data_IF_534599571036
#
_entry.id   IF_534599571036
#
_cell.length_a   1.000
_cell.length_b   1.000
_cell.length_c   1.000
_cell.angle_alpha   90.00
_cell.angle_beta   90.00
_cell.angle_gamma   90.00
#
_symmetry.space_group_name_H-M   'P 1'
#
loop_
_entity.id
_entity.type
_entity.pdbx_description
1 polymer ?
#
# COMPACT_ATOMS: atom_id res chain seq x y z
N UNK A 1 9.18 10.32 -10.31
CA UNK A 1 9.92 10.99 -9.79
C UNK A 1 10.09 12.54 -9.71
N UNK A 2 11.05 13.01 -9.32
CA UNK A 2 10.76 14.56 -9.40
C UNK A 2 11.81 14.62 -8.89
N UNK A 3 13.04 15.22 -10.37
CA UNK A 3 14.47 16.18 -10.29
C UNK A 3 14.20 17.49 -9.36
N UNK A 4 15.38 17.34 -8.77
CA UNK A 4 15.93 18.64 -7.82
C UNK A 4 15.58 20.04 -8.51
N UNK A 5 15.51 19.83 -10.23
CA UNK A 5 15.00 21.42 -10.96
C UNK A 5 13.78 21.47 -10.42
N UNK A 6 13.07 20.35 -10.23
CA UNK A 6 11.00 20.82 -9.83
C UNK A 6 10.51 20.06 -11.08
N UNK A 7 11.67 19.06 -11.99
CA UNK A 7 10.52 18.78 -13.16
C UNK A 7 10.42 17.32 -13.15
N UNK A 8 9.21 16.65 -13.52
CA UNK A 8 9.91 15.09 -13.42
C UNK A 8 10.26 14.59 -14.72
N UNK A 9 10.48 13.38 -14.21
CA UNK A 9 11.26 12.88 -15.08
C UNK A 9 10.57 11.37 -15.50
N UNK A 10 10.58 11.54 -16.53
CA UNK A 10 9.54 11.00 -18.08
C UNK A 10 10.73 10.28 -19.24
N UNK A 11 10.14 9.16 -20.08
CA UNK A 11 10.29 8.72 -21.31
C UNK A 11 9.67 9.46 -22.60
N UNK A 12 10.82 9.99 -23.56
CA UNK A 12 10.57 10.26 -24.70
C UNK A 12 9.68 9.59 -25.23
N UNK A 13 9.89 9.72 -27.21
CA UNK A 13 8.79 8.82 -28.17
C UNK A 13 10.15 7.96 -28.75
N UNK A 14 11.63 8.52 -28.40
CA UNK A 14 12.63 7.78 -28.72
C UNK A 14 13.44 6.95 -27.98
N UNK A 15 12.20 6.84 -26.47
CA UNK A 15 12.99 6.01 -25.21
C UNK A 15 14.01 6.50 -24.39
N UNK A 16 14.47 7.83 -24.67
CA UNK A 16 15.34 8.77 -23.82
C UNK A 16 15.00 8.83 -22.66
N UNK A 17 15.56 9.12 -21.54
CA UNK A 17 15.24 9.65 -20.48
C UNK A 17 15.17 11.39 -20.35
N UNK A 18 14.19 12.11 -20.35
CA UNK A 18 13.59 13.00 -20.04
C UNK A 18 13.41 13.92 -18.76
N UNK A 19 13.95 15.43 -18.42
CA UNK A 19 13.18 15.57 -17.11
C UNK A 19 12.54 17.12 -17.63
N UNK A 20 11.74 17.32 -18.34
CA UNK A 20 10.87 18.54 -19.18
C UNK A 20 9.74 18.84 -18.11
N UNK A 21 8.89 17.88 -17.99
CA UNK A 21 7.45 17.34 -17.11
C UNK A 21 6.89 18.24 -16.01
N UNK A 22 5.67 19.18 -16.35
CA UNK A 22 5.84 20.35 -14.79
C UNK A 22 4.44 19.15 -13.85
N UNK A 23 4.20 18.00 -14.88
CA UNK A 23 3.09 16.92 -14.48
C UNK A 23 3.41 15.84 -14.32
N UNK A 24 3.04 14.85 -13.10
CA UNK A 24 2.69 13.19 -13.83
C UNK A 24 2.11 12.78 -14.57
N UNK A 25 2.49 12.62 -16.07
CA UNK A 25 1.58 11.76 -16.60
C UNK A 25 1.96 10.47 -16.82
N UNK A 26 1.46 9.33 -17.46
CA UNK A 26 1.58 8.12 -18.12
C UNK A 26 3.67 7.98 -18.35
N UNK A 27 3.93 8.95 -18.92
CA UNK A 27 5.47 8.64 -19.52
C UNK A 27 6.25 8.84 -17.79
N UNK A 28 5.75 9.95 -16.76
CA UNK A 28 7.18 10.21 -15.54
C UNK A 28 6.36 8.65 -15.01
N UNK A 29 5.95 7.62 -15.44
CA UNK A 29 5.26 6.49 -14.19
C UNK A 29 6.57 6.03 -14.58
N UNK A 30 7.43 4.86 -13.93
CA UNK A 30 7.81 3.54 -13.40
C UNK A 30 7.60 3.20 -11.75
N UNK A 31 7.76 1.90 -12.44
CA UNK A 31 8.01 0.49 -10.88
C UNK A 31 9.20 -0.04 -11.10
N UNK A 32 9.46 -0.35 -9.75
CA UNK A 32 10.54 -1.00 -9.23
C UNK A 32 10.45 -2.61 -9.27
N UNK A 33 11.28 -3.08 -9.97
CA UNK A 33 11.21 -4.34 -10.05
C UNK A 33 11.93 -5.32 -8.92
N UNK A 34 11.60 -6.27 -8.33
CA UNK A 34 13.12 -6.41 -7.22
C UNK A 34 12.61 -8.49 -7.67
N UNK A 35 14.50 -8.85 -7.63
CA UNK A 35 13.88 -10.07 -7.77
C UNK A 35 15.76 -10.35 -7.73
N UNK A 36 15.85 -11.37 -6.87
CA UNK A 36 16.62 -12.56 -6.10
C UNK A 36 17.23 -10.78 -5.22
N UNK A 37 17.34 -10.32 -5.01
CA UNK A 37 17.97 -9.19 -4.02
C UNK A 37 18.35 -8.70 -4.72
N UNK A 38 17.97 -8.13 -6.34
CA UNK A 38 18.49 -7.19 -7.16
C UNK A 38 17.17 -5.93 -7.25
N UNK A 39 17.57 -5.53 -8.01
CA UNK A 39 16.47 -3.94 -8.02
C UNK A 39 16.79 -3.61 -9.82
N UNK A 40 15.50 -3.42 -10.65
CA UNK A 40 15.22 -2.89 -11.53
C UNK A 40 14.58 -2.03 -11.73
N UNK A 41 14.38 -0.81 -12.60
CA UNK A 41 13.41 0.17 -12.75
C UNK A 41 12.80 0.16 -14.70
N UNK A 42 11.49 -0.27 -14.13
CA UNK A 42 10.89 -0.17 -15.69
C UNK A 42 10.06 0.97 -15.96
N UNK A 43 9.80 1.53 -16.68
CA UNK A 43 8.86 2.72 -16.85
C UNK A 43 7.11 1.94 -17.57
N UNK A 44 6.65 2.56 -16.88
CA UNK A 44 5.20 2.22 -17.49
C UNK A 44 4.31 2.53 -18.49
N UNK A 45 4.66 3.49 -19.26
CA UNK A 45 4.39 3.84 -20.46
C UNK A 45 4.66 2.84 -21.30
N UNK A 46 5.79 2.46 -21.54
CA UNK A 46 6.61 0.97 -22.36
C UNK A 46 7.39 0.12 -21.34
N UNK A 47 6.58 -0.93 -21.36
CA UNK A 47 7.02 -2.18 -20.47
C UNK A 47 8.70 -2.47 -20.86
N UNK A 48 9.71 -1.49 -21.04
CA UNK A 48 11.08 -1.89 -21.08
C UNK A 48 12.40 -1.40 -19.38
N UNK A 49 12.73 -1.66 -19.49
CA UNK A 49 14.04 -1.21 -18.62
C UNK A 49 15.04 -0.24 -18.68
N UNK A 50 15.09 0.62 -17.94
CA UNK A 50 16.07 1.72 -17.86
C UNK A 50 17.51 0.87 -17.87
N UNK A 51 18.36 1.08 -18.80
CA UNK A 51 19.83 0.60 -18.93
C UNK A 51 20.64 1.84 -18.48
N UNK A 52 21.67 1.82 -18.05
CA UNK A 52 22.78 2.01 -17.68
C UNK A 52 23.77 2.24 -18.88
N UNK A 53 23.63 1.34 -19.95
CA UNK A 53 24.30 1.20 -20.97
C UNK A 53 24.89 2.75 -21.64
N UNK A 54 25.34 3.45 -21.65
CA UNK A 54 25.62 4.49 -22.08
C UNK A 54 25.73 4.52 -23.55
N UNK A 55 25.04 5.50 -24.24
CA UNK A 55 24.86 5.63 -25.57
C UNK A 55 26.58 6.59 -26.10
N UNK A 56 26.39 6.74 -27.47
CA UNK A 56 27.72 7.33 -27.39
C UNK A 56 27.53 9.02 -27.44
N UNK A 57 26.40 9.58 -27.28
CA UNK A 57 26.22 10.91 -26.52
C UNK A 57 26.21 11.11 -25.02
N UNK A 58 25.79 9.75 -24.31
CA UNK A 58 26.13 10.01 -22.89
C UNK A 58 25.02 10.31 -22.59
N UNK A 59 23.87 9.28 -23.23
CA UNK A 59 22.70 9.44 -22.90
C UNK A 59 21.55 8.23 -21.80
N UNK A 60 21.19 8.62 -21.05
CA UNK A 60 20.42 7.28 -20.41
C UNK A 60 19.27 6.97 -21.26
N UNK A 61 18.89 5.32 -21.54
CA UNK A 61 17.68 4.96 -21.93
C UNK A 61 16.91 3.54 -21.63
N UNK A 62 15.69 4.06 -21.96
CA UNK A 62 14.74 2.78 -21.50
C UNK A 62 14.32 2.07 -22.54
N UNK A 63 15.43 0.93 -23.07
CA UNK A 63 15.23 0.22 -24.39
C UNK A 63 15.14 -1.08 -23.91
N UNK A 64 15.74 -1.94 -22.93
CA UNK A 64 15.89 -3.14 -23.00
C UNK A 64 14.68 -3.58 -22.28
N UNK A 65 13.95 -5.12 -23.29
CA UNK A 65 13.22 -6.25 -22.64
C UNK A 65 13.35 -6.78 -21.45
N UNK A 66 14.38 -7.30 -21.03
CA UNK A 66 15.24 -7.82 -20.55
C UNK A 66 15.90 -6.94 -19.24
N UNK A 67 15.98 -7.27 -17.80
CA UNK A 67 16.60 -6.52 -16.89
C UNK A 67 18.02 -7.80 -16.65
N UNK A 68 19.49 -6.89 -17.36
CA UNK A 68 20.56 -7.96 -17.25
C UNK A 68 21.19 -7.11 -16.46
N UNK A 69 22.66 -7.27 -16.74
CA UNK A 69 23.71 -6.31 -15.81
C UNK A 69 23.37 -5.22 -15.89
N UNK A 70 23.40 -4.67 -16.82
CA UNK A 70 23.20 -2.82 -16.66
C UNK A 70 22.01 -2.32 -16.44
N UNK A 71 21.22 -3.16 -15.96
CA UNK A 71 19.65 -2.76 -15.69
C UNK A 71 19.44 -3.27 -14.24
N UNK A 72 20.56 -3.38 -13.41
CA UNK A 72 20.45 -3.53 -12.16
C UNK A 72 21.03 -1.97 -11.54
N UNK A 73 20.05 -1.83 -10.69
CA UNK A 73 20.57 0.08 -10.03
C UNK A 73 20.35 -0.48 -8.21
N UNK A 74 20.83 0.34 -7.74
CA UNK A 74 20.81 0.36 -6.13
C UNK A 74 19.95 1.60 -6.01
N UNK A 75 19.07 1.13 -5.42
CA UNK A 75 17.80 2.73 -4.84
C UNK A 75 18.94 2.49 -3.46
N UNK A 76 18.85 3.73 -3.19
CA UNK A 76 19.12 4.31 -1.64
C UNK A 76 18.22 5.42 -1.28
N UNK A 77 17.86 5.73 -0.18
CA UNK A 77 16.45 6.71 0.60
C UNK A 77 17.67 7.67 1.67
N UNK A 78 17.16 8.88 2.21
CA UNK A 78 17.47 9.76 3.11
C UNK A 78 16.28 9.65 4.03
N UNK A 79 15.26 9.13 3.85
CA UNK A 79 14.37 9.45 4.44
C UNK A 79 14.90 8.89 5.88
N UNK A 80 14.40 9.68 6.80
CA UNK A 80 14.43 9.47 8.81
C UNK A 80 13.80 7.74 8.51
N UNK A 81 14.22 6.94 9.37
CA UNK A 81 13.54 5.47 9.81
C UNK A 81 12.88 5.88 10.88
N UNK A 82 11.38 5.81 10.32
CA UNK A 82 10.41 6.17 11.34
C UNK A 82 9.75 4.53 11.56
N UNK A 83 10.43 4.78 12.85
CA UNK A 83 10.02 3.04 13.46
C UNK A 83 9.62 2.00 12.73
N UNK A 84 9.15 0.52 13.29
CA UNK A 84 8.48 0.28 12.89
C UNK A 84 7.21 0.14 12.03
N UNK A 85 7.43 -0.37 10.94
CA UNK A 85 6.13 0.13 9.78
C UNK A 85 5.03 -0.58 10.15
N UNK A 86 4.45 -0.41 11.37
CA UNK A 86 3.06 -0.81 11.60
C UNK A 86 2.17 -0.93 10.21
N UNK A 87 1.65 -2.37 9.52
CA UNK A 87 1.14 -2.67 8.15
C UNK A 87 -0.48 -2.57 8.47
N UNK A 88 -0.85 -3.00 9.92
CA UNK A 88 -2.15 -2.66 10.22
C UNK A 88 -2.96 -1.40 10.00
N UNK A 89 -4.26 -1.18 8.67
CA UNK A 89 -4.95 -0.83 9.15
C UNK A 89 -4.91 0.42 10.22
N UNK A 90 -5.65 2.04 9.58
CA UNK A 90 -5.47 2.84 10.68
C UNK A 90 -6.88 2.65 11.64
N UNK A 91 -7.91 1.45 10.78
CA UNK A 91 -9.35 1.35 12.05
C UNK A 91 -8.85 0.16 12.94
N UNK A 92 -7.74 -0.77 12.39
CA UNK A 92 -6.82 -1.90 13.43
C UNK A 92 -5.87 -1.20 14.70
N UNK A 93 -5.72 -0.14 14.19
CA UNK A 93 -4.65 0.81 14.86
C UNK A 93 -5.67 1.48 16.10
N UNK A 94 -6.93 1.08 16.10
CA UNK A 94 -7.51 2.14 17.31
C UNK A 94 -7.92 0.94 18.16
N UNK A 95 -8.24 1.66 19.13
CA UNK A 95 -8.69 0.63 20.73
C UNK A 95 -9.47 -0.72 20.01
N UNK A 96 -9.49 -1.30 20.84
CA UNK A 96 -10.43 -2.38 20.75
C UNK A 96 -11.80 -2.04 20.83
N UNK A 97 -11.88 -1.09 21.65
CA UNK A 97 -13.27 -0.76 22.08
C UNK A 97 -14.15 -0.04 20.33
N UNK A 98 -12.97 0.42 20.13
CA UNK A 98 -13.02 1.53 19.01
C UNK A 98 -13.28 0.94 17.61
N UNK A 99 -12.39 -0.26 17.31
CA UNK A 99 -12.50 -1.02 16.43
C UNK A 99 -13.94 -2.04 16.39
N UNK A 100 -13.93 -2.46 17.15
CA UNK A 100 -15.63 -3.18 18.15
C UNK A 100 -16.75 -1.90 17.18
N UNK A 101 -16.31 -0.99 17.50
CA UNK A 101 -17.86 0.22 17.46
C UNK A 101 -17.51 0.07 15.68
N UNK A 102 -16.53 0.78 15.64
CA UNK A 102 -16.21 0.65 14.04
C UNK A 102 -17.18 -0.33 13.29
N UNK A 103 -16.57 -1.47 13.39
CA UNK A 103 -17.34 -2.21 12.99
C UNK A 103 -18.67 -2.82 13.02
N UNK A 104 -19.36 -2.57 14.02
CA UNK A 104 -20.51 -2.88 13.96
C UNK A 104 -21.29 -1.73 13.53
N UNK A 105 -20.66 -0.78 13.41
CA UNK A 105 -21.49 0.76 12.85
C UNK A 105 -21.28 -0.25 11.21
N UNK A 106 -20.34 0.00 10.42
CA UNK A 106 -20.42 -0.84 9.33
C UNK A 106 -21.84 -1.42 9.04
N UNK A 107 -21.88 -2.47 9.73
CA UNK A 107 -22.93 -3.43 9.14
C UNK A 107 -24.74 -2.78 9.83
N UNK A 108 -24.96 -2.35 10.58
CA UNK A 108 -25.79 -1.33 11.07
C UNK A 108 -26.93 -0.58 9.99
N UNK A 109 -27.50 -1.18 9.80
CA UNK A 109 -29.03 -0.56 8.96
C UNK A 109 -29.41 0.80 9.37
N UNK A 110 -29.22 2.09 8.80
CA UNK A 110 -29.63 3.25 8.88
C UNK A 110 -30.81 3.65 9.61
N UNK A 111 -32.08 2.76 9.78
CA UNK A 111 -32.96 2.73 10.26
C UNK A 111 -33.54 2.30 11.27
N UNK A 112 -32.40 0.80 11.88
CA UNK A 112 -32.19 0.85 13.19
C UNK A 112 -32.03 1.92 14.80
N UNK A 113 -33.38 2.33 14.98
CA UNK A 113 -32.45 3.27 16.28
C UNK A 113 -31.67 2.55 17.28
N UNK A 114 -30.89 2.75 17.27
CA UNK A 114 -29.94 2.26 18.60
C UNK A 114 -29.31 3.54 19.40
N UNK A 115 -29.70 3.71 20.78
CA UNK A 115 -29.40 4.48 21.47
C UNK A 115 -28.59 3.82 22.09
N UNK A 116 -27.09 4.09 22.04
CA UNK A 116 -25.78 3.03 22.17
C UNK A 116 -26.38 1.64 22.45
N UNK A 117 -27.02 0.98 22.24
CA UNK A 117 -27.12 -0.56 22.96
C UNK A 117 -26.00 -0.78 23.08
N UNK A 118 -25.67 -0.80 24.48
CA UNK A 118 -23.70 -1.72 24.33
C UNK A 118 -23.92 -2.98 23.93
N UNK A 119 -22.92 -2.90 23.10
CA UNK A 119 -22.40 -4.74 22.62
C UNK A 119 -22.14 -4.99 23.95
N UNK A 120 -23.02 -6.13 24.52
CA UNK A 120 -22.48 -6.97 25.52
C UNK A 120 -21.19 -7.52 25.66
N UNK A 121 -20.89 -7.15 26.66
CA UNK A 121 -19.19 -7.72 26.99
C UNK A 121 -19.10 -9.82 26.67
N UNK A 122 -20.09 -10.25 26.94
CA UNK A 122 -20.62 -11.47 26.84
C UNK A 122 -20.39 -11.90 25.17
N UNK A 123 -20.98 -11.11 24.51
CA UNK A 123 -20.43 -11.42 23.05
C UNK A 123 -19.21 -10.49 22.51
N UNK A 124 -19.05 -9.19 23.07
CA UNK A 124 -17.77 -8.59 22.36
C UNK A 124 -16.44 -8.79 23.46
N UNK A 125 -15.84 -9.72 23.71
CA UNK A 125 -14.68 -9.95 25.03
C UNK A 125 -13.81 -8.77 24.21
N UNK A 126 -13.50 -7.77 25.33
CA UNK A 126 -12.12 -7.31 24.54
C UNK A 126 -10.81 -7.35 25.11
N UNK A 127 -10.54 -9.08 25.51
CA UNK A 127 -9.41 -9.93 25.29
C UNK A 127 -8.97 -10.71 24.59
N UNK A 128 -10.27 -10.49 24.09
CA UNK A 128 -9.96 -11.75 22.54
C UNK A 128 -9.79 -10.63 21.66
N UNK A 129 -10.79 -9.55 21.33
CA UNK A 129 -10.43 -8.27 20.21
C UNK A 129 -9.05 -7.93 20.47
N UNK A 130 -8.13 -7.78 21.30
CA UNK A 130 -7.13 -7.51 21.53
C UNK A 130 -5.75 -8.54 21.58
N UNK A 131 -6.26 -9.39 21.25
CA UNK A 131 -5.53 -11.15 21.01
C UNK A 131 -5.42 -10.84 19.42
N UNK A 132 -6.44 -10.83 18.96
CA UNK A 132 -6.44 -11.05 17.58
C UNK A 132 -6.16 -9.74 16.92
N UNK A 133 -5.45 -8.12 17.40
CA UNK A 133 -5.20 -7.29 17.10
C UNK A 133 -3.78 -7.52 16.84
N UNK A 134 -2.92 -8.62 17.74
CA UNK A 134 -1.21 -8.80 17.98
C UNK A 134 -1.40 -10.18 17.06
N UNK A 135 -2.50 -10.85 16.75
CA UNK A 135 -2.13 -12.08 16.29
C UNK A 135 -2.53 -12.37 14.55
N UNK A 136 -3.40 -10.88 14.32
CA UNK A 136 -3.46 -10.77 12.85
C UNK A 136 -4.96 -11.38 12.42
N UNK A 137 -5.65 -11.55 12.75
CA UNK A 137 -6.98 -12.64 13.02
C UNK A 137 -8.06 -11.89 13.13
N UNK A 138 -8.03 -10.37 13.33
CA UNK A 138 -9.49 -9.64 14.29
C UNK A 138 -10.32 -9.42 13.02
N UNK A 139 -10.20 -9.48 11.70
CA UNK A 139 -11.55 -8.91 10.87
C UNK A 139 -12.23 -10.50 11.29
N UNK A 140 -11.74 -11.90 10.92
CA UNK A 140 -12.41 -12.78 11.28
C UNK A 140 -13.14 -13.15 12.61
N UNK A 141 -12.39 -13.11 13.85
CA UNK A 141 -13.26 -12.63 15.08
C UNK A 141 -14.03 -12.04 15.33
N UNK A 142 -13.97 -10.68 14.74
CA UNK A 142 -14.91 -9.69 14.76
C UNK A 142 -16.60 -10.60 14.01
N UNK A 143 -16.10 -11.20 12.69
CA UNK A 143 -17.25 -11.80 11.94
C UNK A 143 -18.10 -12.84 12.97
N UNK A 144 -17.17 -13.68 13.57
CA UNK A 144 -17.81 -14.77 13.85
C UNK A 144 -18.66 -14.40 15.57
N UNK A 145 -17.94 -13.17 16.43
CA UNK A 145 -18.86 -12.49 17.18
C UNK A 145 -20.31 -11.69 16.86
N UNK A 146 -19.90 -11.01 15.37
CA UNK A 146 -21.43 -10.80 14.32
C UNK A 146 -22.39 -12.09 14.21
N UNK A 147 -22.01 -13.36 14.29
CA UNK A 147 -22.74 -14.23 13.87
C UNK A 147 -23.53 -14.99 14.97
N UNK A 148 -22.74 -14.30 16.13
CA UNK A 148 -23.18 -15.22 17.67
C UNK A 148 -24.37 -14.21 17.30
N UNK A 149 -24.07 -12.98 17.48
CA UNK A 149 -25.28 -11.33 17.87
C UNK A 149 -26.44 -11.99 17.03
N UNK A 150 -26.11 -12.13 16.32
CA UNK A 150 -27.97 -12.58 15.40
C UNK A 150 -28.46 -14.08 15.54
N UNK A 151 -27.47 -14.79 15.92
CA UNK A 151 -28.24 -15.84 16.52
C UNK A 151 -28.96 -15.94 17.91
N UNK A 152 -28.52 -15.10 18.59
CA UNK A 152 -29.27 -14.78 19.94
C UNK A 152 -30.54 -13.83 19.82
N UNK A 153 -30.65 -13.17 18.33
CA UNK A 153 -31.50 -12.50 17.79
C UNK A 153 -33.36 -13.52 17.56
N UNK A 154 -32.90 -14.53 17.15
CA UNK A 154 -33.66 -15.47 15.97
C UNK A 154 -34.11 -16.55 17.01
N UNK A 155 -33.61 -16.62 18.56
CA UNK A 155 -34.10 -17.76 19.53
C UNK A 155 -34.99 -17.04 20.58
#
# INVERSE_FOLDING_TARGET
>A
SKTGYGKYIGVDSNGALVATAEALGTRERFQVVFEEGKSAIQAVCNPLFLTMAVDKDGLIYVAAKKAGQEEMVNIRTNAQKTGPVDWRSAEDRKSAKDCTQAYVKMYQHSKVDTKMRAISAEVFDMKSVKRAQKEGDLHETLLTKRIKMKSDRYC
#
